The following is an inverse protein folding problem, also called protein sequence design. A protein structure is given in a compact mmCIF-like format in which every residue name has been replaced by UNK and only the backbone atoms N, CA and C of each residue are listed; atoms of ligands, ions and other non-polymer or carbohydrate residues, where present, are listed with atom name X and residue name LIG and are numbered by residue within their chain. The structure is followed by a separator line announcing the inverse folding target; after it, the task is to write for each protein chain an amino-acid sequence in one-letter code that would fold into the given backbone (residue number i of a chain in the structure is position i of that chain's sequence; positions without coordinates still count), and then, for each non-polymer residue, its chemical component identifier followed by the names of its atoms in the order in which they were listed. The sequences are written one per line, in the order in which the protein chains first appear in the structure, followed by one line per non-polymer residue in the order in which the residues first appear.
data_IF_405395545533
#
_entry.id   IF_405395545533
#
_cell.length_a   1.000
_cell.length_b   1.000
_cell.length_c   1.000
_cell.angle_alpha   90.00
_cell.angle_beta   90.00
_cell.angle_gamma   90.00
#
_symmetry.space_group_name_H-M   'P 1'
#
loop_
_entity.id
_entity.type
_entity.pdbx_description
1 polymer ?
#
# COMPACT_ATOMS: atom_id res chain seq x y z
N UNK A 1 15.43 37.28 -43.89
CA UNK A 1 14.47 36.71 -43.44
C UNK A 1 14.67 36.30 -41.59
N UNK A 2 14.19 36.45 -41.09
CA UNK A 2 13.66 36.32 -39.27
C UNK A 2 12.86 34.85 -39.06
N UNK A 3 13.35 33.89 -38.51
CA UNK A 3 12.90 32.64 -38.26
C UNK A 3 12.76 32.58 -37.11
N UNK A 4 12.03 32.61 -36.01
CA UNK A 4 10.67 32.38 -34.80
C UNK A 4 11.01 31.10 -35.01
N UNK A 5 11.50 30.63 -33.96
CA UNK A 5 11.04 29.20 -33.36
C UNK A 5 10.28 29.11 -32.15
N UNK A 6 9.35 29.25 -32.56
CA UNK A 6 7.76 28.76 -31.56
C UNK A 6 8.21 27.94 -30.12
N UNK A 7 8.73 28.04 -29.10
CA UNK A 7 9.19 26.74 -28.27
C UNK A 7 7.84 26.66 -27.79
N UNK A 8 7.40 25.05 -27.78
CA UNK A 8 6.24 24.53 -27.40
C UNK A 8 6.94 24.02 -25.98
N UNK A 9 6.03 25.17 -24.72
CA UNK A 9 6.14 24.65 -23.55
C UNK A 9 5.17 23.27 -23.47
N UNK A 10 5.54 22.07 -23.29
CA UNK A 10 5.22 20.93 -22.84
C UNK A 10 4.62 21.26 -21.19
N UNK A 11 2.90 21.55 -20.80
CA UNK A 11 2.48 21.42 -19.74
C UNK A 11 2.17 19.88 -19.41
N UNK A 12 3.31 19.23 -18.30
CA UNK A 12 3.22 18.26 -18.18
C UNK A 12 2.18 17.86 -17.28
N UNK A 13 1.16 17.09 -16.60
CA UNK A 13 0.16 17.43 -15.69
C UNK A 13 1.15 16.78 -14.78
N UNK A 14 0.89 17.79 -13.77
CA UNK A 14 1.48 17.66 -12.16
C UNK A 14 0.87 16.40 -11.60
N UNK A 15 -0.32 16.35 -11.92
CA UNK A 15 -1.09 15.13 -11.08
C UNK A 15 -0.21 13.40 -11.32
N UNK A 16 0.03 13.37 -12.59
CA UNK A 16 1.11 12.32 -13.03
C UNK A 16 2.19 12.01 -11.92
N UNK A 17 3.22 12.62 -12.18
CA UNK A 17 4.07 12.85 -11.64
C UNK A 17 4.07 12.70 -10.16
N UNK A 18 3.34 13.78 -9.63
CA UNK A 18 3.06 13.85 -8.15
C UNK A 18 2.50 12.43 -7.53
N UNK A 19 2.01 11.68 -8.38
CA UNK A 19 1.55 10.29 -7.54
C UNK A 19 2.47 8.95 -8.32
N UNK A 20 3.09 8.93 -9.13
CA UNK A 20 4.18 8.63 -9.63
C UNK A 20 5.33 8.77 -8.53
N UNK A 21 5.24 10.08 -7.77
CA UNK A 21 6.23 9.86 -6.34
C UNK A 21 6.25 9.73 -5.50
N UNK A 22 4.90 9.74 -4.94
CA UNK A 22 4.25 8.45 -4.41
C UNK A 22 4.23 7.45 -3.85
N UNK A 23 3.82 7.04 -4.86
CA UNK A 23 3.95 5.18 -4.99
C UNK A 23 5.39 4.54 -5.26
N UNK A 24 6.38 5.51 -5.34
CA UNK A 24 7.97 5.09 -5.27
C UNK A 24 8.23 5.09 -3.75
N UNK A 25 7.76 6.46 -3.29
CA UNK A 25 7.88 6.47 -1.72
C UNK A 25 7.37 5.38 -0.88
N UNK A 26 6.49 4.79 -1.24
CA UNK A 26 6.17 4.25 -0.51
C UNK A 26 6.60 2.32 -0.85
N UNK A 27 6.58 2.41 -2.29
CA UNK A 27 7.68 1.31 -2.06
C UNK A 27 8.91 1.16 -1.30
N UNK A 28 9.63 2.64 -1.77
CA UNK A 28 11.26 2.22 -0.94
C UNK A 28 10.87 2.12 0.92
N UNK A 29 9.83 2.55 1.26
CA UNK A 29 9.55 2.72 2.79
C UNK A 29 9.28 0.74 3.05
N UNK A 30 8.91 0.32 1.92
CA UNK A 30 8.18 -1.30 2.53
C UNK A 30 9.84 -1.78 1.86
N UNK A 31 10.59 -1.65 1.01
CA UNK A 31 11.98 -2.27 0.52
C UNK A 31 12.44 -2.20 1.98
N UNK A 32 12.97 -0.40 2.88
CA UNK A 32 13.45 -0.52 3.74
C UNK A 32 13.11 -1.32 4.62
N UNK A 33 11.85 -2.49 4.95
CA UNK A 33 11.43 -3.14 5.97
C UNK A 33 11.35 -4.48 5.40
N UNK A 34 12.52 -4.79 4.19
CA UNK A 34 12.75 -6.00 3.75
C UNK A 34 11.48 -6.68 3.08
N UNK A 35 10.46 -5.85 2.70
CA UNK A 35 9.48 -6.26 1.72
C UNK A 35 9.49 -6.43 0.29
N UNK A 36 9.67 -6.93 -0.42
CA UNK A 36 9.54 -7.50 -2.26
C UNK A 36 8.53 -6.60 -2.62
N UNK A 37 8.27 -5.84 -3.41
CA UNK A 37 6.82 -5.53 -3.77
C UNK A 37 7.30 -5.80 -5.53
N UNK A 38 6.75 -6.33 -6.21
CA UNK A 38 6.38 -7.73 -7.40
C UNK A 38 5.19 -6.50 -8.27
N UNK A 39 5.83 -6.13 -9.29
CA UNK A 39 4.89 -5.74 -10.33
C UNK A 39 4.54 -6.18 -11.48
N UNK A 40 4.94 -7.57 -11.24
CA UNK A 40 4.80 -8.69 -12.01
C UNK A 40 4.19 -9.93 -11.53
N UNK A 41 3.02 -11.03 -11.54
CA UNK A 41 3.10 -12.47 -11.39
C UNK A 41 2.27 -12.68 -12.13
N UNK A 42 1.83 -13.69 -12.53
CA UNK A 42 1.05 -14.36 -13.44
C UNK A 42 -0.29 -14.07 -12.98
N UNK A 43 -0.96 -14.11 -11.79
CA UNK A 43 -2.32 -13.70 -11.03
C UNK A 43 -2.49 -12.35 -11.25
N UNK A 44 -1.62 -11.48 -12.06
CA UNK A 44 -2.25 -10.08 -12.55
C UNK A 44 -3.14 -10.71 -13.84
N UNK A 45 -3.43 -11.33 -14.71
CA UNK A 45 -3.79 -12.05 -15.40
C UNK A 45 -5.09 -11.97 -14.65
N UNK A 46 -5.46 -12.34 -13.98
CA UNK A 46 -7.12 -12.35 -13.28
C UNK A 46 -7.60 -11.16 -13.51
N UNK A 47 -9.16 -10.85 -13.47
CA UNK A 47 -9.50 -9.71 -14.28
C UNK A 47 -9.64 -8.64 -12.90
N UNK A 48 -10.07 -9.28 -11.85
CA UNK A 48 -10.69 -8.63 -10.59
C UNK A 48 -9.69 -8.39 -9.70
N UNK A 49 -8.09 -9.22 -9.72
CA UNK A 49 -7.04 -8.94 -8.90
C UNK A 49 -6.60 -7.55 -9.04
N UNK A 50 -6.13 -6.38 -7.99
CA UNK A 50 -5.62 -5.43 -8.26
C UNK A 50 -3.95 -5.94 -7.84
N UNK A 51 -4.21 -6.50 -6.78
CA UNK A 51 -2.99 -6.84 -6.01
C UNK A 51 -3.05 -8.36 -4.84
N UNK A 52 -2.13 -8.76 -4.01
CA UNK A 52 -2.09 -9.17 -2.77
C UNK A 52 -0.82 -9.32 -2.06
N UNK A 53 -0.97 -9.43 -0.92
CA UNK A 53 -0.01 -9.72 0.14
C UNK A 53 -0.02 -11.67 0.04
N UNK A 54 0.91 -11.87 -0.47
CA UNK A 54 1.70 -13.12 -0.16
C UNK A 54 1.65 -13.89 1.39
N UNK A 55 0.94 -14.49 1.63
CA UNK A 55 0.34 -14.82 2.83
C UNK A 55 2.04 -15.53 3.33
N UNK A 56 2.32 -14.83 4.84
CA UNK A 56 3.50 -15.46 5.71
C UNK A 56 5.29 -14.44 5.30
N UNK A 57 5.19 -14.06 3.91
CA UNK A 57 6.56 -13.62 3.34
C UNK A 57 6.23 -11.75 3.69
N UNK A 58 7.59 -11.23 3.57
CA UNK A 58 7.61 -9.72 3.17
C UNK A 58 7.39 -9.98 1.57
N UNK A 59 6.38 -9.79 1.19
CA UNK A 59 5.98 -10.21 -0.34
C UNK A 59 4.41 -9.18 -0.91
N UNK A 60 4.45 -8.36 -1.59
CA UNK A 60 3.21 -7.49 -2.05
C UNK A 60 3.22 -7.89 -3.46
N UNK A 61 1.92 -8.04 -4.04
CA UNK A 61 2.04 -8.15 -5.46
C UNK A 61 1.29 -6.59 -5.90
N UNK A 62 1.69 -5.61 -6.33
CA UNK A 62 0.75 -4.49 -7.11
C UNK A 62 0.56 -5.16 -8.71
N UNK A 63 -0.30 -5.17 -9.59
CA UNK A 63 -0.32 -5.28 -10.72
C UNK A 63 -0.81 -3.94 -11.55
N UNK A 64 -0.82 -3.95 -12.67
CA UNK A 64 -0.02 -2.71 -13.49
C UNK A 64 -1.70 -2.15 -13.81
N UNK A 65 -2.82 -1.70 -12.76
CA UNK A 65 -4.04 -1.51 -13.07
C UNK A 65 -4.96 -1.20 -11.90
N UNK A 66 -5.87 -0.03 -11.82
CA UNK A 66 -5.97 0.51 -11.01
C UNK A 66 -5.54 1.76 -10.21
N UNK A 67 -5.56 1.84 -8.98
CA UNK A 67 -4.74 2.79 -7.91
C UNK A 67 -4.07 1.60 -7.70
N UNK A 68 -2.74 2.05 -7.82
CA UNK A 68 -1.61 1.27 -7.26
C UNK A 68 -0.96 1.09 -6.30
N UNK A 69 -1.45 2.87 -6.00
CA UNK A 69 -0.81 2.84 -4.49
C UNK A 69 -1.38 2.92 -3.51
N UNK A 70 -2.91 3.09 -3.81
CA UNK A 70 -3.53 2.42 -2.72
C UNK A 70 -3.92 0.90 -2.74
N UNK A 71 -3.50 0.54 -3.75
CA UNK A 71 -3.50 -1.51 -3.61
C UNK A 71 -1.84 -1.65 -3.04
N UNK A 72 -1.27 -0.99 -3.18
CA UNK A 72 0.03 -1.29 -2.43
C UNK A 72 0.09 -0.99 -0.76
N UNK A 73 -0.82 -0.10 -0.38
CA UNK A 73 -1.14 0.53 1.06
C UNK A 73 -1.93 -0.33 1.69
N UNK A 74 -2.99 -1.14 1.46
CA UNK A 74 -4.08 -1.94 1.04
C UNK A 74 -3.13 -3.63 1.79
N UNK A 75 -2.86 -3.91 0.23
CA UNK A 75 -2.71 -5.33 0.61
C UNK A 75 -0.78 -5.27 1.44
N UNK A 76 -0.20 -3.96 1.09
CA UNK A 76 1.26 -3.62 2.43
C UNK A 76 0.30 -3.77 3.90
N UNK A 77 -0.80 -3.27 4.04
CA UNK A 77 -1.07 -3.28 5.75
C UNK A 77 -1.21 -4.60 5.90
N UNK A 78 -1.60 -5.13 4.89
CA UNK A 78 -2.31 -6.51 5.72
C UNK A 78 -0.96 -7.58 6.09
N UNK A 79 0.13 -7.24 5.08
CA UNK A 79 1.35 -7.41 5.52
C UNK A 79 1.81 -7.36 7.15
N UNK A 80 1.42 -5.88 6.98
CA UNK A 80 2.39 -5.47 8.54
C UNK A 80 1.16 -6.14 10.04
N UNK A 81 -0.10 -6.27 9.50
CA UNK A 81 -0.96 -6.73 10.62
C UNK A 81 -0.33 -7.98 10.33
N UNK A 82 0.13 -9.03 9.40
CA UNK A 82 0.83 -10.64 9.47
C UNK A 82 1.72 -10.64 10.22
N UNK A 83 2.67 -9.87 9.69
CA UNK A 83 4.38 -10.42 10.15
C UNK A 83 4.89 -8.88 11.19
N UNK A 84 4.25 -8.08 11.53
CA UNK A 84 4.71 -6.90 12.24
C UNK A 84 3.60 -7.05 13.94
N UNK A 85 2.81 -7.04 13.07
CA UNK A 85 1.92 -6.93 14.74
C UNK A 85 0.75 -8.40 15.19
N UNK A 86 1.50 -9.32 14.50
CA UNK A 86 0.85 -10.85 14.69
C UNK A 86 -0.38 -11.05 15.07
N UNK A 87 -1.14 -10.09 14.07
CA UNK A 87 -2.46 -10.12 13.99
C UNK A 87 -3.32 -9.20 15.28
N UNK A 88 -2.37 -8.46 16.60
CA UNK A 88 -3.34 -7.19 16.75
C UNK A 88 -3.84 -6.01 16.55
N UNK A 89 -5.10 -5.75 16.66
CA UNK A 89 -5.30 -4.57 15.45
C UNK A 89 -4.87 -3.15 15.91
N UNK A 90 -4.45 -2.26 14.80
CA UNK A 90 -3.83 -1.02 15.30
C UNK A 90 -5.07 -0.27 15.64
N UNK A 91 -6.13 -0.36 14.90
CA UNK A 91 -7.37 0.30 15.26
C UNK A 91 -8.92 0.04 15.77
N UNK A 92 -8.94 0.00 16.62
CA UNK A 92 -10.37 -0.39 17.09
C UNK A 92 -11.80 -0.50 16.35
N UNK A 93 -12.79 -1.43 16.42
CA UNK A 93 -13.41 -1.68 15.84
C UNK A 93 -14.63 -0.38 15.92
N UNK A 94 -14.67 0.10 16.75
CA UNK A 94 -15.25 1.40 16.85
C UNK A 94 -14.80 2.50 15.94
N UNK A 95 -13.58 2.70 15.74
CA UNK A 95 -12.72 3.87 15.03
C UNK A 95 -13.17 3.42 13.45
N UNK A 96 -12.71 1.99 13.26
CA UNK A 96 -13.25 1.68 12.07
C UNK A 96 -14.42 1.77 11.50
N UNK A 97 -15.43 1.74 12.04
CA UNK A 97 -17.11 1.84 12.06
C UNK A 97 -17.22 3.12 11.63
N UNK A 98 -16.88 4.03 12.37
CA UNK A 98 -16.95 5.37 12.01
C UNK A 98 -16.62 5.86 11.20
N UNK A 99 -15.29 5.95 10.46
CA UNK A 99 -14.50 5.72 9.14
C UNK A 99 -14.72 5.11 7.30
N UNK A 100 -15.64 4.13 8.03
CA UNK A 100 -15.88 3.26 7.16
C UNK A 100 -17.43 3.76 6.34
N UNK A 101 -17.47 3.84 5.15
CA UNK A 101 -18.49 4.66 4.08
C UNK A 101 -19.64 3.29 4.75
N UNK A 102 -21.08 3.91 4.18
CA UNK A 102 -22.16 2.62 4.15
C UNK A 102 -22.15 1.58 2.67
N UNK A 103 -21.13 1.98 1.67
CA UNK A 103 -20.91 1.03 0.90
C UNK A 103 -19.94 -0.07 1.51
N UNK A 104 -18.70 0.20 1.85
CA UNK A 104 -17.58 -0.59 2.38
C UNK A 104 -18.11 -1.20 3.75
N UNK A 105 -18.92 -0.77 4.37
CA UNK A 105 -19.57 -1.55 5.23
C UNK A 105 -20.37 -2.73 4.93
N UNK A 106 -20.89 -2.78 3.65
CA UNK A 106 -22.02 -3.31 3.06
C UNK A 106 -20.89 -4.49 1.93
N UNK A 107 -19.98 -3.74 1.43
CA UNK A 107 -19.03 -4.83 0.82
C UNK A 107 -18.12 -5.82 2.21
N UNK A 108 -17.80 -5.54 3.24
CA UNK A 108 -17.47 -6.32 4.31
C UNK A 108 -18.13 -7.69 4.43
N UNK A 109 -20.00 -7.71 4.36
CA UNK A 109 -20.96 -8.17 5.07
C UNK A 109 -20.85 -9.23 3.83
N UNK A 110 -20.76 -9.23 2.53
CA UNK A 110 -21.07 -9.57 1.53
C UNK A 110 -20.24 -10.64 0.97
N UNK A 111 -18.74 -9.93 1.18
CA UNK A 111 -17.28 -10.42 0.86
C UNK A 111 -16.25 -11.04 1.69
N UNK A 112 -16.89 -11.35 2.75
CA UNK A 112 -15.92 -11.35 4.01
C UNK A 112 -16.32 -12.05 5.78
N UNK A 113 -15.93 -13.33 5.80
CA UNK A 113 -16.69 -13.73 7.33
C UNK A 113 -16.37 -13.11 8.45
N UNK A 114 -17.29 -12.47 9.39
CA UNK A 114 -17.63 -12.20 10.65
C UNK A 114 -15.63 -11.80 10.92
N UNK A 115 -15.35 -12.44 11.31
CA UNK A 115 -13.97 -13.04 12.04
C UNK A 115 -12.82 -12.63 11.08
N UNK A 116 -13.50 -11.71 9.76
CA UNK A 116 -12.00 -11.33 8.74
C UNK A 116 -12.40 -9.43 8.75
N UNK A 117 -13.83 -9.53 9.27
CA UNK A 117 -14.34 -7.62 9.23
C UNK A 117 -13.07 -7.09 9.67
N UNK A 118 -12.83 -6.89 10.68
CA UNK A 118 -11.75 -6.19 11.69
C UNK A 118 -10.39 -6.08 10.88
N UNK A 119 -9.83 -7.11 10.51
CA UNK A 119 -8.53 -7.09 9.36
C UNK A 119 -8.38 -6.37 8.55
N UNK A 120 -9.65 -6.83 7.73
CA UNK A 120 -10.03 -5.88 6.14
C UNK A 120 -10.20 -4.26 5.87
N UNK A 121 -11.61 -4.19 7.21
CA UNK A 121 -11.88 -2.87 7.70
C UNK A 121 -10.93 -2.14 7.94
N UNK A 122 -9.60 -2.61 8.77
CA UNK A 122 -8.28 -1.49 8.94
C UNK A 122 -7.50 -1.30 7.39
N UNK A 123 -7.15 -2.68 7.09
CA UNK A 123 -6.16 -2.25 5.69
C UNK A 123 -7.27 -1.43 4.95
N UNK A 124 -8.51 -1.35 4.75
CA UNK A 124 -9.22 -0.24 3.88
C UNK A 124 -8.91 0.94 4.15
N UNK A 125 -8.55 1.53 5.67
CA UNK A 125 -8.41 2.40 6.46
C UNK A 125 -7.63 3.43 6.36
N UNK A 126 -6.46 2.25 6.26
CA UNK A 126 -5.10 2.73 6.33
C UNK A 126 -4.71 2.74 4.69
N UNK A 127 -5.44 2.29 3.79
CA UNK A 127 -4.98 2.42 2.56
C UNK A 127 -5.66 3.92 1.90
N UNK A 128 -6.47 4.34 2.91
CA UNK A 128 -7.22 6.19 2.28
C UNK A 128 -6.41 6.64 3.60
N UNK A 129 -5.65 6.86 4.16
CA UNK A 129 -4.86 7.78 4.84
C UNK A 129 -3.77 8.52 4.10
N UNK A 130 -3.62 10.05 3.97
CA UNK A 130 -2.52 10.77 3.83
C UNK A 130 -0.92 9.50 4.00
N UNK A 131 -0.21 9.38 2.86
CA UNK A 131 1.05 8.86 3.13
C UNK A 131 2.09 9.35 4.29
N UNK A 132 1.78 10.31 4.65
CA UNK A 132 2.94 10.92 5.58
C UNK A 132 2.76 10.01 6.87
N UNK A 133 1.22 10.28 7.56
CA UNK A 133 0.08 9.35 8.57
C UNK A 133 0.54 7.93 8.17
N UNK A 134 0.60 7.40 7.03
CA UNK A 134 0.73 6.03 6.74
C UNK A 134 2.03 5.27 6.95
N UNK A 135 3.01 6.32 6.31
CA UNK A 135 4.11 5.45 7.31
C UNK A 135 4.75 5.77 8.27
N UNK A 136 3.59 6.75 9.31
CA UNK A 136 4.07 7.29 10.71
C UNK A 136 3.47 5.80 11.56
N UNK A 137 2.51 4.64 10.91
CA UNK A 137 1.85 3.87 11.49
C UNK A 137 2.93 2.59 11.27
N UNK A 138 3.26 2.54 9.75
CA UNK A 138 4.27 1.49 9.49
C UNK A 138 5.61 1.99 10.08
N UNK A 139 6.03 2.58 10.61
CA UNK A 139 7.19 2.88 10.93
C UNK A 139 7.56 2.58 12.32
N UNK A 140 5.86 2.71 13.43
CA UNK A 140 5.86 2.38 14.38
C UNK A 140 5.18 0.59 14.80
N UNK A 141 4.78 0.27 13.94
CA UNK A 141 4.22 -1.20 13.33
C UNK A 141 5.35 -2.19 13.33
N UNK A 142 6.33 -1.80 12.34
CA UNK A 142 7.00 -2.78 11.51
C UNK A 142 8.59 -1.94 11.83
N UNK A 143 9.40 -2.37 12.56
CA UNK A 143 10.75 -1.73 12.48
C UNK A 143 12.10 -2.21 11.33
N UNK A 144 12.50 -0.99 11.22
CA UNK A 144 14.11 -1.50 9.71
C UNK A 144 14.53 -2.68 10.56
N UNK A 145 14.70 -3.58 9.61
CA UNK A 145 15.85 -4.64 10.25
C UNK A 145 17.22 -3.74 10.40
N UNK A 146 17.62 -3.63 11.43
CA UNK A 146 18.71 -3.39 11.97
C UNK A 146 19.89 -4.21 10.85
N UNK A 147 20.91 -3.65 9.89
CA UNK A 147 21.83 -4.18 9.45
C UNK A 147 22.68 -4.26 10.68
N UNK A 148 23.41 -5.55 10.79
CA UNK A 148 24.19 -6.22 11.91
C UNK A 148 25.34 -5.90 11.37
N UNK A 149 26.23 -5.12 12.42
CA UNK A 149 27.57 -4.54 11.46
C UNK A 149 28.60 -6.29 11.67
N UNK A 150 28.69 -6.04 9.74
CA UNK A 150 29.84 -7.47 9.76
C UNK A 150 31.31 -7.55 11.24
N UNK A 151 30.94 -8.92 11.13
CA UNK A 151 31.30 -8.96 12.64
C UNK A 151 33.02 -9.76 11.43
N UNK A 152 33.98 -8.63 11.80
CA UNK A 152 35.66 -8.72 11.41
C UNK A 152 35.47 -10.33 12.07
N UNK A 153 36.46 -10.91 11.54
CA UNK A 153 37.02 -11.98 11.69
C UNK A 153 38.48 -11.62 11.53
#
# INVERSE_FOLDING_TARGET
MRATLLGVATLQPLGAHARGDKLQEAIAAFEQRGFVIRREHPRCAEPQLFGLYVRGRREVVVCPKGNQLETLLHEGWHGVQSLCLRGAPLVGSDALLRQLGRRDRRELQLLYRPDQWQREAEARVMAREPLGRYLEALNRACAVPTSQPAQAE
#
